data_IF_395727425220
#
_entry.id   IF_395727425220
#
_cell.length_a   1.000
_cell.length_b   1.000
_cell.length_c   1.000
_cell.angle_alpha   90.00
_cell.angle_beta   90.00
_cell.angle_gamma   90.00
#
_symmetry.space_group_name_H-M   'P 1'
#
loop_
_entity.id
_entity.type
_entity.pdbx_description
1 polymer ?
#
# COMPACT_ATOMS: atom_id res chain seq x y z
N UNK A 1 15.14 24.33 7.18
CA UNK A 1 15.27 23.85 8.47
C UNK A 1 14.47 22.56 9.04
N UNK A 2 14.64 21.76 9.44
CA UNK A 2 13.83 20.84 9.68
C UNK A 2 13.38 21.26 11.11
N UNK A 3 11.47 21.07 10.93
CA UNK A 3 10.40 21.47 11.51
C UNK A 3 11.08 20.51 13.31
N UNK A 4 10.93 21.45 14.05
CA UNK A 4 10.77 20.53 15.30
C UNK A 4 10.33 19.94 15.66
N UNK A 5 8.40 19.65 15.46
CA UNK A 5 7.82 18.71 15.43
C UNK A 5 6.70 19.17 14.17
N UNK A 6 7.11 18.31 13.33
CA UNK A 6 6.50 18.12 11.67
C UNK A 6 4.98 17.29 12.16
N UNK A 7 3.82 17.53 11.99
CA UNK A 7 3.21 16.59 11.43
C UNK A 7 3.25 15.17 10.76
N UNK A 8 2.46 14.39 10.84
CA UNK A 8 3.05 13.40 9.58
C UNK A 8 2.91 14.07 7.97
N UNK A 9 2.15 14.48 7.81
CA UNK A 9 1.58 15.21 6.32
C UNK A 9 3.45 16.51 6.31
N UNK A 10 2.74 17.38 6.76
CA UNK A 10 4.57 17.83 7.17
C UNK A 10 5.85 17.44 6.82
N UNK A 11 5.75 16.67 7.49
CA UNK A 11 7.39 15.50 7.59
C UNK A 11 7.15 14.86 5.86
N UNK A 12 6.37 14.40 5.23
CA UNK A 12 6.04 13.54 4.62
C UNK A 12 6.37 14.87 3.02
N UNK A 13 5.89 16.34 3.09
CA UNK A 13 6.13 16.70 2.19
C UNK A 13 7.54 17.32 1.93
N UNK A 14 7.77 17.30 3.14
CA UNK A 14 9.68 17.78 3.39
C UNK A 14 9.99 16.86 2.85
N UNK A 15 10.04 15.25 3.09
CA UNK A 15 10.83 14.23 2.09
C UNK A 15 10.52 13.86 0.87
N UNK A 16 9.41 14.33 0.35
CA UNK A 16 9.28 14.29 -1.08
C UNK A 16 9.93 15.65 -1.63
N UNK A 17 10.50 16.49 -0.99
CA UNK A 17 11.20 17.31 -2.05
C UNK A 17 12.90 17.08 -1.92
N UNK A 18 12.94 16.31 -1.02
CA UNK A 18 14.40 15.75 -1.18
C UNK A 18 14.49 14.93 -2.39
N UNK A 19 16.16 14.61 -3.16
CA UNK A 19 16.26 13.91 -4.29
C UNK A 19 15.97 12.27 -4.09
N UNK A 20 16.47 12.12 -2.66
CA UNK A 20 16.46 10.75 -1.97
C UNK A 20 15.23 9.69 -2.05
N UNK A 21 13.75 11.47 -1.16
CA UNK A 21 12.61 10.64 -0.80
C UNK A 21 11.67 10.57 -2.26
N UNK A 22 12.25 11.28 -3.22
CA UNK A 22 11.51 11.34 -4.38
C UNK A 22 11.85 10.00 -5.38
N UNK A 23 13.19 9.76 -5.16
CA UNK A 23 13.37 8.64 -5.73
C UNK A 23 13.23 7.27 -5.33
N UNK A 24 13.02 7.56 -3.80
CA UNK A 24 12.64 5.98 -2.89
C UNK A 24 10.90 6.36 -2.94
N UNK A 25 10.55 7.65 -3.43
CA UNK A 25 8.90 7.74 -3.46
C UNK A 25 8.18 6.81 -4.86
N UNK A 26 9.45 7.32 -6.23
CA UNK A 26 8.90 6.97 -7.45
C UNK A 26 8.80 5.45 -6.92
N UNK A 27 9.96 4.39 -6.93
CA UNK A 27 9.49 2.85 -6.66
C UNK A 27 7.86 2.72 -6.44
N UNK A 28 7.15 3.43 -5.73
CA UNK A 28 5.65 2.80 -5.46
C UNK A 28 5.01 2.51 -6.58
N UNK A 29 5.11 2.89 -7.63
CA UNK A 29 5.08 2.75 -9.36
C UNK A 29 5.00 1.22 -9.47
N UNK A 30 5.79 0.74 -8.91
CA UNK A 30 6.46 -0.93 -9.41
C UNK A 30 6.60 -2.06 -7.86
N UNK A 31 6.12 -0.92 -6.85
CA UNK A 31 5.84 -2.21 -5.96
C UNK A 31 4.68 -2.28 -5.43
N UNK A 32 4.12 -0.75 -4.48
CA UNK A 32 2.39 -0.93 -4.47
C UNK A 32 1.60 -0.75 -4.91
N UNK A 33 1.67 -0.14 -6.08
CA UNK A 33 0.87 0.27 -7.14
C UNK A 33 0.09 -0.94 -8.23
N UNK A 34 0.96 -1.99 -8.32
CA UNK A 34 0.80 -3.41 -8.70
C UNK A 34 -0.51 -3.85 -8.13
N UNK A 35 0.51 -4.08 -6.58
CA UNK A 35 -0.61 -4.71 -5.76
C UNK A 35 -1.75 -4.23 -5.74
N UNK A 36 -1.83 -3.03 -5.75
CA UNK A 36 -3.84 -2.40 -5.17
C UNK A 36 -4.18 -2.62 -6.62
N UNK A 37 -3.81 -2.39 -7.92
CA UNK A 37 -4.26 -2.43 -8.93
C UNK A 37 -4.87 -3.99 -8.92
N UNK A 38 -4.22 -5.15 -8.52
CA UNK A 38 -4.57 -6.20 -8.45
C UNK A 38 -5.81 -6.88 -7.31
N UNK A 39 -5.81 -6.38 -6.44
CA UNK A 39 -6.93 -6.04 -5.29
C UNK A 39 -8.00 -5.27 -5.52
N UNK A 40 -8.22 -4.32 -6.35
CA UNK A 40 -9.33 -3.42 -7.07
C UNK A 40 -9.43 -4.58 -8.47
N UNK A 41 -8.87 -4.81 -8.99
CA UNK A 41 -9.40 -5.75 -10.27
C UNK A 41 -9.63 -6.52 -10.33
N UNK A 42 -8.70 -7.43 -9.82
CA UNK A 42 -8.44 -9.07 -10.05
C UNK A 42 -8.93 -9.82 -9.07
N UNK A 43 -9.10 -9.25 -7.93
CA UNK A 43 -9.80 -9.89 -6.40
C UNK A 43 -11.08 -9.04 -6.36
N UNK A 44 -11.50 -8.20 -7.38
CA UNK A 44 -12.57 -7.58 -6.82
C UNK A 44 -12.97 -6.33 -5.79
N UNK A 45 -11.49 -6.53 -4.76
CA UNK A 45 -12.38 -5.69 -3.89
C UNK A 45 -12.40 -3.83 -3.55
N UNK A 46 -13.58 -3.26 -4.00
CA UNK A 46 -13.97 -1.89 -4.53
C UNK A 46 -14.43 -1.31 -3.10
N UNK A 47 -14.59 -2.10 -2.45
CA UNK A 47 -15.44 -1.16 -1.08
C UNK A 47 -14.95 -2.05 0.48
N UNK A 48 -14.92 -1.44 1.48
CA UNK A 48 -15.16 -2.36 2.89
C UNK A 48 -16.72 -2.21 3.13
N UNK A 49 -16.52 -3.55 3.69
CA UNK A 49 -18.49 -3.66 3.90
C UNK A 49 -18.69 -3.48 5.27
N UNK A 50 -17.39 -3.82 6.24
CA UNK A 50 -17.78 -3.94 7.57
C UNK A 50 -17.32 -2.41 8.04
N UNK A 51 -18.06 -1.75 8.69
CA UNK A 51 -17.45 0.01 9.48
C UNK A 51 -16.78 -0.58 10.66
N UNK A 52 -15.82 0.46 10.82
CA UNK A 52 -15.04 0.66 12.20
C UNK A 52 -13.03 -0.18 11.77
N UNK A 53 -12.22 1.27 12.67
CA UNK A 53 -11.40 0.46 12.05
C UNK A 53 -11.15 -1.27 12.07
N UNK A 54 -11.26 -1.76 13.51
CA UNK A 54 -10.90 -3.20 13.17
C UNK A 54 -11.66 -4.05 12.63
N UNK A 55 -12.42 -3.89 11.81
CA UNK A 55 -13.31 -4.71 11.18
C UNK A 55 -12.96 -4.59 9.66
N UNK A 56 -12.69 -3.03 9.31
CA UNK A 56 -11.46 -2.55 8.01
C UNK A 56 -10.28 -3.88 8.20
N UNK A 57 -9.36 -3.50 8.93
CA UNK A 57 -8.46 -4.10 9.35
C UNK A 57 -8.84 -5.44 8.73
N UNK A 58 -9.30 -6.54 9.61
CA UNK A 58 -9.88 -7.52 9.68
C UNK A 58 -10.26 -7.78 7.57
N UNK A 59 -11.07 -6.99 6.83
CA UNK A 59 -11.24 -7.42 6.07
C UNK A 59 -9.84 -7.11 4.75
N UNK A 60 -9.35 -5.92 5.31
CA UNK A 60 -7.95 -5.84 4.57
C UNK A 60 -6.82 -6.92 5.10
N UNK A 61 -6.99 -7.60 6.21
CA UNK A 61 -6.26 -8.73 6.26
C UNK A 61 -6.16 -9.90 5.29
N UNK A 62 -7.64 -10.28 5.43
CA UNK A 62 -8.06 -11.09 4.17
C UNK A 62 -7.75 -11.06 2.50
N UNK A 63 -7.88 -9.98 2.28
CA UNK A 63 -7.83 -9.71 0.93
C UNK A 63 -6.26 -9.73 0.37
N UNK A 64 -5.06 -9.25 1.26
CA UNK A 64 -3.65 -9.73 1.20
C UNK A 64 -3.26 -10.55 1.70
N UNK A 65 -3.83 -11.65 2.68
CA UNK A 65 -3.72 -13.24 2.64
C UNK A 65 -4.29 -13.59 0.98
N UNK A 66 -5.08 -13.24 0.25
CA UNK A 66 -5.69 -13.99 -0.70
C UNK A 66 -4.70 -13.66 -1.97
N UNK A 67 -4.08 -12.14 -2.09
CA UNK A 67 -3.14 -12.02 -2.69
C UNK A 67 -2.04 -12.59 -2.98
N UNK A 68 -1.27 -12.96 -1.48
CA UNK A 68 0.19 -13.29 -1.07
C UNK A 68 -0.55 -14.86 -1.64
N UNK A 69 -1.62 -15.50 -1.79
CA UNK A 69 -1.34 -16.79 -1.65
C UNK A 69 -1.47 -16.93 -3.40
N UNK A 70 -2.10 -16.36 -4.59
CA UNK A 70 -2.11 -15.95 -5.80
C UNK A 70 -0.56 -15.87 -6.00
N UNK A 71 0.16 -14.96 -5.32
CA UNK A 71 1.82 -14.90 -5.40
C UNK A 71 2.32 -15.71 -5.79
N UNK A 72 2.01 -16.40 -4.42
CA UNK A 72 3.22 -17.89 -4.14
C UNK A 72 2.34 -18.63 -5.36
N UNK A 73 1.49 -19.08 -5.37
CA UNK A 73 0.85 -20.11 -6.91
C UNK A 73 1.56 -19.53 -8.06
N UNK A 74 1.91 -18.55 -8.46
CA UNK A 74 1.99 -17.90 -9.74
C UNK A 74 3.45 -18.51 -9.38
N UNK A 75 4.59 -18.10 -8.09
CA UNK A 75 5.90 -18.19 -7.97
C UNK A 75 6.31 -19.62 -8.26
N UNK A 76 5.82 -20.95 -7.34
CA UNK A 76 5.74 -22.09 -7.59
C UNK A 76 5.24 -22.82 -8.59
N UNK A 77 4.67 -22.54 -9.10
CA UNK A 77 4.38 -22.82 -10.42
C UNK A 77 5.42 -23.29 -11.95
N UNK A 78 6.32 -21.79 -11.21
CA UNK A 78 7.50 -21.54 -11.86
C UNK A 78 9.17 -22.12 -11.34
#
# INVERSE_FOLDING_TARGET
EALENPTPVEAMAHRLKTPEGRKLYALRKQTPEPVFGIIKSVLGFRQFSMRGLQQARGEWSLVTMAWNLKRLFVLGAA
#
